data_IF_015626680699
#
_entry.id   IF_015626680699
#
_cell.length_a   1.000
_cell.length_b   1.000
_cell.length_c   1.000
_cell.angle_alpha   90.00
_cell.angle_beta   90.00
_cell.angle_gamma   90.00
#
_symmetry.space_group_name_H-M   'P 1'
#
loop_
_entity.id
_entity.type
_entity.pdbx_description
1 polymer ?
#
# COMPACT_ATOMS: atom_id res chain seq x y z
N UNK A 1 17.75 4.11 -2.68
CA UNK A 1 17.16 4.53 -1.39
C UNK A 1 17.28 6.05 -0.46
N UNK A 2 18.59 6.61 -1.38
CA UNK A 2 18.42 7.81 -1.09
C UNK A 2 17.57 8.83 -1.40
N UNK A 3 16.78 8.69 -2.03
CA UNK A 3 16.12 9.37 -3.46
C UNK A 3 14.48 9.14 -2.37
N UNK A 4 13.90 8.65 -1.50
CA UNK A 4 12.64 8.55 -1.20
C UNK A 4 12.59 9.01 -0.40
N UNK A 5 11.50 9.82 -0.36
CA UNK A 5 11.11 10.45 1.10
C UNK A 5 10.91 9.86 2.41
N UNK A 6 11.70 10.94 3.63
CA UNK A 6 11.36 9.83 4.65
C UNK A 6 10.05 9.48 5.28
N UNK A 7 9.37 9.96 4.98
CA UNK A 7 7.39 9.16 5.20
C UNK A 7 7.03 8.06 4.45
N UNK A 8 7.46 8.09 3.15
CA UNK A 8 7.07 7.20 2.27
C UNK A 8 8.03 5.72 2.76
N UNK A 9 9.15 5.75 3.29
CA UNK A 9 9.77 4.87 3.64
C UNK A 9 9.52 4.66 5.44
N UNK A 10 8.90 5.52 6.34
CA UNK A 10 8.77 5.17 7.63
C UNK A 10 7.41 4.26 7.21
N UNK A 11 6.74 4.77 6.36
CA UNK A 11 5.26 4.12 5.66
C UNK A 11 5.21 2.54 5.49
N UNK A 12 6.34 2.40 4.64
CA UNK A 12 7.06 0.95 4.13
C UNK A 12 7.31 0.80 5.06
N UNK A 13 7.88 0.91 6.08
CA UNK A 13 8.31 0.47 7.24
C UNK A 13 7.43 -0.44 8.46
N UNK A 14 5.79 0.54 8.54
CA UNK A 14 4.87 0.49 9.21
C UNK A 14 4.21 -0.44 8.65
N UNK A 15 3.86 -0.89 6.90
CA UNK A 15 2.88 -1.69 6.53
C UNK A 15 3.84 -3.40 6.11
N UNK A 16 5.12 -3.20 6.59
CA UNK A 16 6.30 -4.58 6.36
C UNK A 16 5.45 -5.05 7.57
N UNK A 17 5.44 -4.02 9.00
CA UNK A 17 5.39 -4.82 10.60
C UNK A 17 3.44 -5.10 10.57
N UNK A 18 2.85 -4.58 9.95
CA UNK A 18 1.32 -4.60 9.73
C UNK A 18 0.91 -3.44 10.70
N UNK A 19 2.01 -2.35 11.09
CA UNK A 19 1.21 -1.17 11.62
C UNK A 19 0.00 0.05 11.12
N UNK A 20 0.20 -0.29 10.15
CA UNK A 20 -0.55 0.57 9.04
C UNK A 20 -2.33 0.53 9.98
N UNK A 21 -2.89 1.83 9.77
CA UNK A 21 -4.65 1.61 10.22
C UNK A 21 -5.05 1.33 9.35
N UNK A 22 -5.48 0.15 8.80
CA UNK A 22 -6.21 0.01 7.88
C UNK A 22 -8.04 -0.47 8.94
N UNK A 23 -8.63 -0.69 8.15
CA UNK A 23 -10.05 -0.73 9.20
C UNK A 23 -9.58 -2.36 9.58
N UNK A 24 -9.04 -3.04 9.04
CA UNK A 24 -9.31 -4.45 10.12
C UNK A 24 -8.22 -4.12 11.18
N UNK A 25 -7.23 -2.99 11.64
CA UNK A 25 -6.58 -2.78 12.80
C UNK A 25 -7.50 -1.85 13.34
N UNK A 26 -8.37 -1.07 13.06
CA UNK A 26 -9.32 0.07 13.55
C UNK A 26 -10.16 -0.88 14.36
N UNK A 27 -11.06 -1.92 13.73
CA UNK A 27 -11.49 -3.29 14.18
C UNK A 27 -11.38 -3.45 15.64
N UNK A 28 -10.01 -4.29 15.58
CA UNK A 28 -9.31 -4.37 16.60
C UNK A 28 -8.99 -3.31 17.72
N UNK A 29 -8.97 -2.39 17.88
CA UNK A 29 -9.09 -1.40 18.73
C UNK A 29 -10.33 -0.90 19.26
N UNK A 30 -11.19 -1.52 18.78
CA UNK A 30 -12.84 -1.37 19.25
C UNK A 30 -13.81 -0.66 18.72
N UNK A 31 -13.19 0.26 17.51
CA UNK A 31 -13.66 1.03 16.54
C UNK A 31 -14.99 0.13 16.15
N UNK A 32 -16.33 0.53 15.82
CA UNK A 32 -17.04 -0.11 15.14
C UNK A 32 -17.49 -0.46 13.84
N UNK A 33 -16.76 -0.49 12.81
CA UNK A 33 -16.69 0.25 11.66
C UNK A 33 -16.93 -1.07 10.52
N UNK A 34 -17.88 -0.68 9.35
CA UNK A 34 -17.77 -1.47 8.39
C UNK A 34 -16.36 -2.27 8.22
N UNK A 35 -15.64 -3.21 8.01
CA UNK A 35 -14.40 -3.62 7.31
C UNK A 35 -14.59 -3.94 5.72
N UNK A 36 -14.36 -2.94 4.95
CA UNK A 36 -14.53 -3.30 3.34
C UNK A 36 -14.16 -2.08 2.64
N UNK A 37 -12.86 -2.65 2.08
CA UNK A 37 -11.91 -1.87 0.90
C UNK A 37 -12.76 -0.78 0.26
N UNK A 38 -12.17 0.08 0.70
CA UNK A 38 -13.03 1.49 -0.47
C UNK A 38 -12.36 1.39 -1.82
N UNK A 39 -11.33 0.87 -1.96
CA UNK A 39 -11.57 0.91 -3.26
C UNK A 39 -11.78 -0.16 -3.89
N UNK A 40 -12.06 -1.28 -3.75
CA UNK A 40 -12.73 -2.59 -4.74
C UNK A 40 -14.21 -2.68 -4.37
N UNK A 41 -14.76 -2.06 -2.87
CA UNK A 41 -16.12 -2.55 -2.30
C UNK A 41 -16.06 -4.31 -2.04
N UNK A 42 -15.45 -4.46 -2.54
CA UNK A 42 -15.84 -6.40 -1.88
C UNK A 42 -15.23 -6.91 -1.28
N UNK A 43 -14.12 -6.67 -0.49
CA UNK A 43 -13.18 -7.44 0.45
C UNK A 43 -13.10 -6.77 1.92
N UNK A 44 -12.63 -7.36 2.82
CA UNK A 44 -11.96 -6.72 4.11
C UNK A 44 -11.05 -6.12 3.58
N UNK A 45 -10.83 -4.84 4.23
CA UNK A 45 -9.72 -3.72 3.89
C UNK A 45 -8.47 -4.51 5.28
N UNK A 46 -7.56 -4.85 4.63
CA UNK A 46 -6.07 -4.84 5.51
C UNK A 46 -4.86 -4.52 4.74
N UNK A 47 -3.91 -4.57 5.09
CA UNK A 47 -2.84 -3.54 4.84
C UNK A 47 -2.06 -4.55 3.59
N UNK A 48 -1.84 -5.85 3.26
CA UNK A 48 -1.97 -7.08 2.27
C UNK A 48 -2.82 -6.68 1.19
N UNK A 49 -4.14 -7.04 1.38
CA UNK A 49 -5.05 -6.35 0.68
C UNK A 49 -4.95 -5.28 -0.40
N UNK A 50 -5.19 -4.18 0.49
CA UNK A 50 -5.08 -3.06 -0.11
C UNK A 50 -3.63 -2.60 -1.12
N UNK A 51 -2.60 -2.98 -0.27
CA UNK A 51 -1.29 -2.69 -1.30
C UNK A 51 -0.69 -3.71 -2.15
N UNK A 52 -1.31 -5.20 -2.32
CA UNK A 52 -1.11 -6.34 -3.16
C UNK A 52 -2.48 -6.58 -3.74
N UNK A 53 -3.46 -7.14 -3.23
CA UNK A 53 -4.34 -7.94 -3.64
C UNK A 53 -5.73 -7.34 -4.04
N UNK A 54 -5.89 -6.19 -3.51
CA UNK A 54 -7.07 -5.21 -4.05
C UNK A 54 -7.16 -4.92 -5.23
N UNK A 55 -8.57 -5.68 -5.97
CA UNK A 55 -8.32 -5.86 -7.63
C UNK A 55 -8.17 -4.44 -8.26
N UNK A 56 -8.62 -3.63 -7.94
CA UNK A 56 -8.01 -1.97 -8.66
C UNK A 56 -6.49 -2.02 -8.42
N UNK A 57 -5.66 -2.29 -7.15
CA UNK A 57 -4.17 -1.79 -7.27
C UNK A 57 -3.52 -3.34 -7.70
N UNK A 58 -4.33 -4.40 -8.33
CA UNK A 58 -3.51 -5.08 -8.92
C UNK A 58 -3.16 -4.41 -10.85
N UNK A 59 -4.52 -4.16 -11.11
CA UNK A 59 -4.35 -3.23 -12.36
C UNK A 59 -3.25 -2.17 -12.31
N UNK A 60 -3.08 -1.50 -11.24
CA UNK A 60 -1.61 -0.66 -10.86
C UNK A 60 -0.32 -1.30 -11.67
N UNK A 61 -0.62 -2.13 -10.34
CA UNK A 61 0.59 -3.31 -10.31
C UNK A 61 0.92 -3.72 -12.01
N UNK A 62 -0.17 -4.07 -12.27
CA UNK A 62 -0.06 -4.78 -14.03
C UNK A 62 0.54 -3.35 -15.24
N UNK A 63 0.11 -2.36 -14.95
CA UNK A 63 0.70 -1.28 -16.04
C UNK A 63 2.33 -1.17 -15.54
N UNK A 64 2.64 -1.01 -13.73
CA UNK A 64 3.80 -0.63 -13.62
C UNK A 64 4.79 -1.98 -13.92
N UNK A 65 4.46 -3.48 -14.24
CA UNK A 65 5.73 -4.15 -14.29
C UNK A 65 5.31 -4.27 -15.73
N UNK A 66 4.30 -4.17 -16.50
CA UNK A 66 4.22 -3.47 -17.94
C UNK A 66 4.98 -2.89 -18.54
N UNK A 67 5.17 -1.45 -18.03
CA UNK A 67 6.11 -0.46 -18.50
C UNK A 67 8.00 -0.79 -18.43
N UNK A 68 8.38 -1.72 -17.46
CA UNK A 68 9.16 -2.41 -17.28
C UNK A 68 9.57 -3.72 -18.13
N UNK A 69 8.53 -4.52 -18.54
CA UNK A 69 8.78 -5.39 -19.30
C UNK A 69 8.69 -6.59 -18.71
N UNK A 70 8.36 -6.94 -17.30
CA UNK A 70 8.46 -7.67 -15.92
C UNK A 70 7.54 -8.28 -15.89
N UNK A 71 8.03 -9.86 -15.82
CA UNK A 71 6.75 -10.88 -15.33
C UNK A 71 7.05 -11.54 -13.73
N UNK A 72 6.10 -10.67 -12.70
CA UNK A 72 6.65 -11.18 -11.55
C UNK A 72 5.33 -12.18 -10.70
N UNK A 73 5.22 -12.66 -9.74
CA UNK A 73 4.19 -13.36 -9.14
C UNK A 73 4.51 -12.80 -7.56
N UNK A 74 2.79 -11.99 -7.11
CA UNK A 74 3.14 -11.19 -6.20
C UNK A 74 3.24 -12.64 -4.89
N UNK A 75 3.89 -12.39 -3.59
CA UNK A 75 3.33 -12.96 -2.51
C UNK A 75 2.12 -12.52 -1.61
N UNK A 76 2.12 -12.84 -0.95
CA UNK A 76 0.76 -13.03 -0.17
C UNK A 76 0.71 -11.32 0.70
N UNK A 77 1.86 -11.27 1.63
CA UNK A 77 2.24 -10.54 2.44
C UNK A 77 3.48 -9.01 2.07
N UNK A 78 3.44 -7.84 2.43
CA UNK A 78 3.65 -6.61 2.35
C UNK A 78 5.28 -7.24 2.64
N UNK A 79 5.94 -7.47 3.48
CA UNK A 79 6.98 -8.01 4.02
C UNK A 79 7.99 -9.11 2.96
N UNK A 80 6.98 -9.89 2.32
CA UNK A 80 7.65 -10.43 1.49
C UNK A 80 7.81 -9.64 -0.15
N UNK A 81 6.61 -8.58 -0.37
CA UNK A 81 7.03 -8.24 -1.52
C UNK A 81 8.70 -7.13 -1.27
N UNK A 82 8.49 -7.03 0.05
CA UNK A 82 10.07 -5.63 -0.02
C UNK A 82 11.13 -6.54 -0.34
N UNK A 83 10.73 -7.70 0.41
CA UNK A 83 11.97 -8.77 0.76
C UNK A 83 12.70 -8.87 -1.00
N UNK A 84 11.46 -9.49 -1.20
CA UNK A 84 12.16 -10.43 -2.70
C UNK A 84 11.80 -9.05 -4.03
N UNK A 85 11.33 -7.69 -3.87
CA UNK A 85 11.73 -7.26 -4.72
C UNK A 85 12.98 -6.51 -5.31
N UNK A 86 13.59 -7.31 -5.57
CA UNK A 86 15.34 -7.19 -6.22
C UNK A 86 15.18 -6.76 -7.34
N UNK A 87 13.88 -7.15 -8.25
CA UNK A 87 13.98 -6.66 -9.54
C UNK A 87 14.88 -8.08 -10.83
N UNK A 88 14.45 -8.13 -11.76
CA UNK A 88 15.06 -9.45 -12.51
C UNK A 88 15.93 -8.54 -13.54
N UNK A 89 15.98 -7.23 -13.35
CA UNK A 89 16.59 -6.30 -14.07
C UNK A 89 18.18 -6.33 -13.48
N UNK A 90 18.48 -6.04 -15.05
CA UNK A 90 20.28 -6.06 -15.05
C UNK A 90 20.21 -4.24 -15.77
N UNK A 91 21.71 -3.96 -14.71
CA UNK A 91 22.09 -2.44 -14.32
C UNK A 91 21.46 -1.89 -13.31
N UNK A 92 22.64 -1.46 -12.50
CA UNK A 92 22.42 -1.01 -11.63
C UNK A 92 21.84 0.68 -11.60
N UNK A 93 21.25 1.33 -12.13
CA UNK A 93 20.97 2.18 -12.47
C UNK A 93 19.39 2.30 -12.35
N UNK A 94 18.54 1.07 -13.33
CA UNK A 94 17.64 0.27 -12.89
C UNK A 94 16.92 0.05 -11.66
N UNK A 95 17.89 -1.15 -10.78
CA UNK A 95 17.61 -1.37 -9.84
C UNK A 95 17.56 -0.38 -8.64
N UNK A 96 18.32 1.18 -9.09
CA UNK A 96 17.74 1.81 -7.78
C UNK A 96 15.99 2.52 -7.85
N UNK A 97 15.90 2.81 -9.15
CA UNK A 97 14.35 3.03 -9.79
C UNK A 97 13.41 2.05 -9.37
N UNK A 98 13.67 1.35 -9.78
CA UNK A 98 13.03 -0.53 -9.30
C UNK A 98 12.89 -0.65 -7.71
N UNK A 99 13.51 -0.19 -6.73
CA UNK A 99 13.49 -0.16 -5.72
C UNK A 99 12.22 0.55 -4.84
N UNK A 100 12.65 1.97 -5.56
CA UNK A 100 11.70 2.96 -4.99
C UNK A 100 9.84 2.52 -5.76
N UNK A 101 10.38 2.01 -6.42
CA UNK A 101 8.89 2.46 -7.14
C UNK A 101 7.70 1.33 -6.01
N UNK A 102 8.28 0.56 -5.43
CA UNK A 102 7.19 -0.65 -4.92
C UNK A 102 6.88 0.45 -3.75
N UNK A 103 7.92 1.51 -3.17
CA UNK A 103 7.44 2.17 -1.76
C UNK A 103 6.81 2.97 -2.21
N UNK A 104 6.79 3.83 -3.57
CA UNK A 104 6.30 4.80 -4.24
C UNK A 104 4.70 4.11 -4.20
N UNK A 105 4.40 3.26 -4.78
CA UNK A 105 2.96 2.58 -5.11
C UNK A 105 2.30 2.53 -3.74
N UNK A 106 3.25 1.60 -2.90
CA UNK A 106 2.70 1.77 -1.36
C UNK A 106 1.61 2.75 -0.68
N UNK A 107 3.04 4.31 -0.79
CA UNK A 107 2.38 5.26 -0.28
C UNK A 107 1.42 6.11 -1.58
N UNK A 108 0.83 5.85 -2.67
CA UNK A 108 0.33 6.75 -3.64
C UNK A 108 -0.90 5.78 -3.42
N UNK A 109 -1.01 4.78 -2.60
CA UNK A 109 -2.33 3.72 -2.78
C UNK A 109 -2.80 3.76 -1.70
N UNK A 110 -2.04 4.34 -0.43
CA UNK A 110 -2.72 4.50 0.80
C UNK A 110 -2.85 6.32 1.12
N UNK A 111 -2.22 7.00 0.21
CA UNK A 111 -2.81 8.51 0.28
C UNK A 111 -4.78 8.22 -0.86
N UNK A 112 -4.21 7.53 -1.62
CA UNK A 112 -6.28 7.43 -2.54
C UNK A 112 -6.98 6.69 -1.68
N UNK A 113 -6.24 5.54 -0.45
CA UNK A 113 -7.41 5.36 0.14
C UNK A 113 -8.12 6.53 1.27
N UNK A 114 -7.24 7.00 2.02
CA UNK A 114 -7.36 8.05 3.01
C UNK A 114 -8.26 9.01 2.12
N UNK A 115 -7.87 9.74 1.24
CA UNK A 115 -8.61 10.45 0.27
C UNK A 115 -10.45 10.09 -0.31
N UNK A 116 -10.29 8.80 -0.39
CA UNK A 116 -11.50 8.11 -0.37
C UNK A 116 -12.08 8.07 0.70
N UNK A 117 -11.92 7.44 1.77
CA UNK A 117 -12.07 7.48 3.05
C UNK A 117 -13.06 8.34 3.69
N UNK A 118 -12.58 9.55 3.46
CA UNK A 118 -13.15 10.70 4.05
C UNK A 118 -13.78 11.56 3.07
N UNK A 119 -13.33 11.71 1.88
CA UNK A 119 -14.08 12.32 0.77
C UNK A 119 -15.57 11.11 0.87
N UNK A 120 -16.15 9.98 0.78
CA UNK A 120 -17.26 9.72 0.73
C UNK A 120 -17.95 9.92 2.37
N UNK A 121 -17.67 10.25 3.44
CA UNK A 121 -18.39 10.73 4.63
C UNK A 121 -18.74 9.75 5.66
N UNK A 122 -18.42 8.61 5.21
CA UNK A 122 -18.49 7.27 5.80
C UNK A 122 -18.33 7.32 7.01
N UNK A 123 -16.80 7.96 7.44
CA UNK A 123 -15.92 7.58 8.72
C UNK A 123 -15.54 8.82 8.84
N UNK A 124 -15.55 9.04 10.17
CA UNK A 124 -15.11 10.26 11.06
C UNK A 124 -14.43 9.07 12.18
N UNK A 125 -12.87 9.52 12.00
CA UNK A 125 -12.25 9.06 12.92
C UNK A 125 -11.32 10.54 13.44
N UNK A 126 -11.85 11.19 14.22
CA UNK A 126 -11.34 12.02 15.28
C UNK A 126 -10.01 11.94 15.67
N UNK A 127 -9.65 10.86 16.26
CA UNK A 127 -8.18 10.11 16.71
C UNK A 127 -7.41 9.83 15.59
N UNK A 128 -7.56 9.31 14.69
CA UNK A 128 -6.96 8.52 14.06
C UNK A 128 -7.02 9.64 12.18
N UNK A 129 -7.51 10.83 12.29
CA UNK A 129 -7.54 11.36 11.71
C UNK A 129 -5.81 11.99 11.00
N UNK A 130 -4.79 12.37 12.08
CA UNK A 130 -4.02 12.83 11.86
C UNK A 130 -3.00 11.28 11.13
N UNK A 131 -3.36 10.35 11.02
CA UNK A 131 -2.46 9.07 10.68
C UNK A 131 -3.47 9.26 8.90
N UNK A 132 -4.14 9.57 9.02
CA UNK A 132 -4.92 9.36 7.87
C UNK A 132 -4.44 10.64 6.76
N UNK A 133 -4.15 11.80 7.89
CA UNK A 133 -3.73 12.89 6.43
C UNK A 133 -2.32 12.89 5.79
N UNK A 134 -1.68 11.91 6.71
CA UNK A 134 0.18 11.86 6.51
C UNK A 134 -0.03 12.21 4.61
#
# INVERSE_FOLDING_TARGET
MDRVPTKVAFFAWEATWGKVLTLDRLQKRGLQLPNCCFLCGCEEENVNHILIHCIVVRVLWDIVLGLVDAKWVFPKTVKEVLISWRGPFVGKKRKKVWKSISLCIFWMVWKEMNRLAFRGGCVEYPETQEFFCL
#
